data_IF_263692964951
#
_entry.id   IF_263692964951
#
_cell.length_a   1.000
_cell.length_b   1.000
_cell.length_c   1.000
_cell.angle_alpha   90.00
_cell.angle_beta   90.00
_cell.angle_gamma   90.00
#
_symmetry.space_group_name_H-M   'P 1'
#
loop_
_entity.id
_entity.type
_entity.pdbx_description
1 polymer ?
#
# COMPACT_ATOMS: atom_id res chain seq x y z
N UNK A 1 6.66 -23.33 -2.17
CA UNK A 1 5.90 -22.22 -2.92
C UNK A 1 5.63 -22.58 -4.58
N UNK A 2 4.90 -22.17 -4.69
CA UNK A 2 4.57 -22.13 -6.50
C UNK A 2 4.60 -21.14 -6.98
N UNK A 3 5.13 -20.93 -8.40
CA UNK A 3 5.43 -19.81 -8.56
C UNK A 3 4.13 -18.63 -8.64
N UNK A 4 2.72 -19.35 -8.61
CA UNK A 4 1.20 -18.76 -8.35
C UNK A 4 1.34 -17.61 -6.70
N UNK A 5 1.70 -18.39 -6.00
CA UNK A 5 1.87 -18.34 -4.44
C UNK A 5 3.12 -17.30 -4.40
N UNK A 6 3.41 -16.64 -4.70
CA UNK A 6 4.91 -15.75 -5.00
C UNK A 6 4.07 -14.85 -5.60
N UNK A 7 3.24 -14.72 -6.84
CA UNK A 7 2.72 -13.72 -7.59
C UNK A 7 1.81 -12.90 -6.24
N UNK A 8 1.00 -14.08 -5.60
CA UNK A 8 -0.25 -13.50 -4.59
C UNK A 8 0.42 -12.96 -3.69
N UNK A 9 1.38 -12.89 -3.20
CA UNK A 9 2.29 -12.51 -1.88
C UNK A 9 2.56 -10.56 -2.88
N UNK A 10 3.17 -10.86 -3.65
CA UNK A 10 4.20 -9.55 -4.22
C UNK A 10 2.83 -8.65 -4.36
N UNK A 11 1.50 -9.53 -4.98
CA UNK A 11 0.05 -8.60 -5.18
C UNK A 11 -0.24 -7.99 -4.03
N UNK A 12 -0.39 -8.96 -2.90
CA UNK A 12 -0.74 -8.40 -1.65
C UNK A 12 0.17 -7.43 -1.30
N UNK A 13 1.47 -7.68 -1.19
CA UNK A 13 2.04 -6.22 -0.61
C UNK A 13 2.13 -5.30 -1.16
N UNK A 14 2.22 -5.65 -3.02
CA UNK A 14 2.25 -4.07 -3.72
C UNK A 14 0.40 -3.20 -3.64
N UNK A 15 -0.36 -4.02 -2.90
CA UNK A 15 -1.77 -3.23 -2.74
C UNK A 15 -1.42 -2.63 -1.40
N UNK A 16 -0.62 -2.93 -0.42
CA UNK A 16 -0.33 -2.10 0.77
C UNK A 16 0.48 -0.95 0.65
N UNK A 17 1.03 -1.14 -0.63
CA UNK A 17 2.42 0.05 -0.92
C UNK A 17 1.48 1.12 -1.53
N UNK A 18 1.03 2.16 -1.18
CA UNK A 18 0.55 3.46 -1.50
C UNK A 18 1.63 4.45 -1.73
N UNK A 19 1.28 5.46 -2.05
CA UNK A 19 2.10 6.67 -2.35
C UNK A 19 2.57 7.80 -1.15
N UNK A 20 1.43 6.96 0.39
CA UNK A 20 2.50 7.50 1.84
C UNK A 20 3.21 6.79 1.96
N UNK A 21 3.46 5.15 1.37
CA UNK A 21 4.44 4.38 1.95
C UNK A 21 5.90 4.79 1.00
N UNK A 22 5.38 4.66 -0.32
CA UNK A 22 6.52 5.66 -0.90
C UNK A 22 7.23 6.68 -0.67
N UNK A 23 6.71 7.62 -0.02
CA UNK A 23 6.87 9.10 -0.04
C UNK A 23 7.76 8.98 1.44
N UNK A 24 7.20 7.67 1.72
CA UNK A 24 8.10 7.07 3.24
C UNK A 24 7.30 8.64 4.79
N UNK A 25 6.66 8.91 4.36
CA UNK A 25 5.52 9.92 5.16
C UNK A 25 5.07 9.13 6.29
N UNK A 26 4.39 8.03 5.90
CA UNK A 26 3.86 6.82 6.34
C UNK A 26 4.46 6.29 7.71
N UNK A 27 5.48 6.09 7.18
CA UNK A 27 7.15 5.43 7.92
C UNK A 27 7.41 6.29 9.07
N UNK A 28 7.35 7.63 8.76
CA UNK A 28 8.04 8.70 9.60
C UNK A 28 6.98 8.91 10.49
N UNK A 29 5.47 8.81 10.26
CA UNK A 29 4.76 9.33 11.49
C UNK A 29 5.00 8.46 12.62
N UNK A 30 4.55 7.08 11.80
CA UNK A 30 4.47 5.79 12.58
C UNK A 30 5.11 5.34 13.66
N UNK A 31 6.26 5.41 12.94
CA UNK A 31 7.70 3.87 13.00
C UNK A 31 8.90 5.05 13.56
N UNK A 32 9.46 6.29 12.92
CA UNK A 32 10.45 7.25 12.82
C UNK A 32 10.72 7.66 13.96
N UNK A 33 9.27 8.50 14.42
CA UNK A 33 9.25 8.90 15.80
C UNK A 33 9.24 8.17 17.02
N UNK A 34 9.42 7.20 17.17
CA UNK A 34 9.90 6.22 18.18
C UNK A 34 11.34 5.89 18.25
N UNK A 35 12.17 6.12 17.72
CA UNK A 35 13.39 5.63 17.34
C UNK A 35 13.62 4.41 17.02
N UNK A 36 14.30 3.87 18.17
CA UNK A 36 14.68 2.39 17.88
C UNK A 36 13.46 1.59 18.51
N UNK A 37 12.44 2.57 19.35
CA UNK A 37 11.09 1.17 19.32
C UNK A 37 10.11 1.30 18.33
N UNK A 38 10.20 2.11 17.54
CA UNK A 38 9.61 1.86 16.39
C UNK A 38 9.45 0.48 15.74
N UNK A 39 11.12 0.35 15.23
CA UNK A 39 11.49 -0.98 15.01
C UNK A 39 10.22 -2.28 15.10
N UNK A 40 10.16 -1.87 16.60
CA UNK A 40 9.51 -3.11 17.21
C UNK A 40 7.74 -2.79 17.18
N UNK A 41 7.16 -1.73 16.77
CA UNK A 41 6.46 -1.05 15.86
C UNK A 41 6.06 -1.83 14.67
N UNK A 42 7.14 -1.81 13.51
CA UNK A 42 7.27 -2.48 12.22
C UNK A 42 6.99 -3.49 12.28
N UNK A 43 7.79 -5.08 13.51
CA UNK A 43 7.55 -6.12 13.52
C UNK A 43 5.82 -6.14 13.52
N UNK A 44 5.79 -5.62 15.12
CA UNK A 44 4.02 -6.11 15.02
C UNK A 44 3.21 -6.03 13.83
N UNK A 45 3.62 -4.28 13.52
CA UNK A 45 2.35 -4.37 12.21
C UNK A 45 2.58 -5.37 11.06
N UNK A 46 3.85 -5.56 10.69
CA UNK A 46 4.31 -6.89 9.68
C UNK A 46 3.22 -8.65 10.21
N UNK A 47 3.78 -8.28 11.86
CA UNK A 47 2.58 -9.77 11.61
C UNK A 47 0.76 -9.56 11.58
N UNK A 48 0.76 -8.40 12.40
CA UNK A 48 -0.68 -8.22 12.19
C UNK A 48 -1.13 -8.11 10.68
N UNK A 49 -0.54 -7.92 9.56
CA UNK A 49 -0.70 -7.57 8.66
C UNK A 49 -0.67 -9.10 8.08
N UNK A 50 -0.27 -9.87 8.34
CA UNK A 50 0.31 -11.45 7.72
C UNK A 50 -0.81 -12.02 8.52
N UNK A 51 -1.00 -12.22 9.46
CA UNK A 51 -2.30 -12.72 10.34
C UNK A 51 -3.72 -12.34 9.58
N UNK A 52 -4.07 -10.63 9.44
CA UNK A 52 -5.29 -10.38 8.61
C UNK A 52 -5.27 -10.62 7.06
N UNK A 53 -3.85 -11.14 6.71
CA UNK A 53 -4.00 -11.42 5.10
C UNK A 53 -4.48 -12.98 5.09
N UNK A 54 -3.69 -13.95 5.68
CA UNK A 54 -3.55 -14.94 5.97
C UNK A 54 -5.36 -15.29 6.29
N UNK A 55 -5.95 -14.94 7.30
CA UNK A 55 -7.38 -15.03 7.97
C UNK A 55 -8.36 -15.20 6.46
N UNK A 56 -8.23 -13.65 5.87
CA UNK A 56 -8.92 -13.72 4.51
C UNK A 56 -8.46 -14.79 3.59
N UNK A 57 -6.92 -14.77 2.88
CA UNK A 57 -7.22 -16.48 2.37
C UNK A 57 -7.81 -18.04 2.63
N UNK A 58 -7.65 -17.70 4.09
CA UNK A 58 -7.94 -19.09 4.56
C UNK A 58 -9.79 -19.15 5.00
N UNK A 59 -10.47 -18.10 4.93
CA UNK A 59 -12.14 -17.80 4.63
C UNK A 59 -12.10 -17.97 3.29
N UNK A 60 -11.36 -17.48 2.27
CA UNK A 60 -11.66 -17.43 0.90
C UNK A 60 -11.84 -18.78 0.22
N UNK A 61 -10.87 -19.84 1.17
CA UNK A 61 -10.87 -21.05 0.63
C UNK A 61 -11.60 -21.66 0.75
N UNK A 62 -11.65 -21.49 2.02
CA UNK A 62 -12.58 -22.55 2.82
C UNK A 62 -14.13 -22.91 2.31
N UNK A 63 -14.74 -20.99 2.45
CA UNK A 63 -16.05 -21.00 1.40
C UNK A 63 -16.05 -20.89 0.02
N UNK A 64 -14.32 -21.28 -0.39
CA UNK A 64 -14.76 -21.57 -1.88
C UNK A 64 -15.22 -20.22 -3.04
N UNK A 65 -14.60 -18.83 -1.95
CA UNK A 65 -14.54 -17.93 -2.73
C UNK A 65 -14.46 -17.69 -3.51
N UNK A 66 -14.77 -17.39 -5.50
CA UNK A 66 -13.99 -16.75 -6.59
C UNK A 66 -14.36 -15.44 -6.72
N UNK A 67 -14.96 -14.87 -6.24
CA UNK A 67 -15.64 -13.62 -6.43
C UNK A 67 -15.74 -12.70 -4.88
N UNK A 68 -15.26 -11.33 -5.07
CA UNK A 68 -15.01 -10.89 -4.02
C UNK A 68 -16.74 -9.99 -3.60
N UNK A 69 -17.64 -10.14 -4.40
CA UNK A 69 -19.10 -9.88 -3.93
C UNK A 69 -19.49 -10.76 -3.23
N UNK A 70 -19.02 -12.18 -3.54
CA UNK A 70 -19.34 -13.18 -2.63
C UNK A 70 -18.98 -13.15 -1.20
N UNK A 71 -17.53 -12.68 -1.34
CA UNK A 71 -16.56 -12.55 0.16
C UNK A 71 -17.69 -11.21 1.07
N UNK A 72 -18.29 -10.18 0.46
CA UNK A 72 -18.88 -9.48 1.35
C UNK A 72 -20.20 -10.04 1.58
N UNK A 73 -20.95 -11.06 1.10
CA UNK A 73 -21.99 -11.58 1.75
C UNK A 73 -21.85 -12.41 2.35
N UNK A 74 -21.08 -13.48 2.42
CA UNK A 74 -20.81 -13.80 3.42
C UNK A 74 -20.15 -13.20 4.81
N UNK A 75 -19.69 -12.31 4.84
CA UNK A 75 -19.43 -11.35 6.06
C UNK A 75 -20.16 -10.43 6.60
N UNK A 76 -21.22 -9.66 5.64
CA UNK A 76 -22.18 -8.62 6.42
C UNK A 76 -23.56 -9.43 6.02
N UNK A 77 -24.94 -8.52 6.33
CA UNK A 77 -26.03 -9.28 6.26
C UNK A 77 -26.51 -8.09 4.96
N UNK A 78 -27.27 -8.55 3.44
CA UNK A 78 -27.81 -8.21 2.39
C UNK A 78 -27.28 -6.21 2.22
N UNK A 79 -28.26 -5.69 3.18
CA UNK A 79 -28.72 -4.56 3.55
C UNK A 79 -26.88 -3.07 3.71
N UNK A 80 -26.41 -4.22 4.65
CA UNK A 80 -24.84 -3.41 4.82
C UNK A 80 -23.36 -4.08 3.88
N UNK A 81 -23.62 -4.69 3.25
CA UNK A 81 -22.92 -5.44 1.77
C UNK A 81 -23.28 -4.91 0.77
N UNK A 82 -24.47 -4.22 0.51
CA UNK A 82 -24.93 -2.69 -0.85
C UNK A 82 -24.13 -1.45 0.18
N UNK A 83 -24.32 -1.21 0.99
CA UNK A 83 -23.66 -0.19 1.29
C UNK A 83 -21.78 -0.04 1.51
N UNK A 84 -21.54 -0.84 1.50
CA UNK A 84 -20.28 -1.28 1.78
C UNK A 84 -19.47 -0.96 0.29
N UNK A 85 -20.16 -2.08 -0.59
CA UNK A 85 -19.86 -2.50 -2.17
C UNK A 85 -19.74 -0.87 -2.63
N UNK A 86 -20.64 0.01 -2.47
CA UNK A 86 -20.65 1.57 -2.70
C UNK A 86 -19.52 2.48 -2.39
N UNK A 87 -19.20 2.12 -1.04
CA UNK A 87 -18.62 2.93 -0.41
C UNK A 87 -17.15 2.41 -0.96
N UNK A 88 -16.66 1.23 -0.97
CA UNK A 88 -15.24 0.64 -1.22
C UNK A 88 -15.19 1.43 -3.01
N UNK A 89 -16.29 0.78 -3.93
CA UNK A 89 -16.33 1.63 -5.07
C UNK A 89 -16.13 2.96 -5.18
N UNK A 90 -16.51 3.94 -4.41
CA UNK A 90 -16.06 5.50 -4.11
C UNK A 90 -14.63 5.91 -3.67
N UNK A 91 -14.21 5.10 -2.87
CA UNK A 91 -13.10 5.18 -2.52
C UNK A 91 -11.82 4.64 -3.16
N UNK A 92 -12.18 3.51 -4.12
CA UNK A 92 -11.36 2.97 -5.39
C UNK A 92 -11.25 3.84 -6.60
N UNK A 93 -12.23 4.64 -6.80
CA UNK A 93 -12.41 5.73 -7.72
C UNK A 93 -11.67 7.58 -7.09
N UNK A 94 -11.72 7.53 -6.30
CA UNK A 94 -10.97 8.94 -5.40
C UNK A 94 -9.17 8.39 -5.29
N UNK A 95 -9.01 7.45 -4.81
CA UNK A 95 -7.75 6.86 -4.53
C UNK A 95 -7.31 6.49 -6.05
N UNK A 96 -7.57 6.43 -7.38
CA UNK A 96 -7.08 6.19 -8.63
C UNK A 96 -7.02 7.92 -8.65
N UNK A 97 -7.96 8.66 -8.86
CA UNK A 97 -8.10 9.87 -8.81
C UNK A 97 -6.48 10.63 -8.11
N UNK A 98 -6.55 10.58 -6.82
CA UNK A 98 -5.46 11.18 -5.83
C UNK A 98 -4.28 10.20 -6.78
N UNK A 99 -3.99 9.14 -7.12
CA UNK A 99 -2.48 8.17 -7.31
C UNK A 99 -2.22 8.77 -8.89
N UNK A 100 -3.25 9.15 -10.00
CA UNK A 100 -3.23 9.78 -11.14
C UNK A 100 -2.50 11.11 -11.18
N UNK A 101 -3.01 11.92 -10.23
CA UNK A 101 -2.80 13.48 -9.56
C UNK A 101 -1.48 13.68 -9.46
N UNK A 102 -1.13 12.49 -8.18
CA UNK A 102 0.31 12.23 -7.85
C UNK A 102 1.43 12.11 -8.22
N UNK A 103 0.59 11.19 -9.63
CA UNK A 103 2.24 10.50 -10.32
C UNK A 103 2.30 11.59 -11.62
N UNK A 104 1.32 12.62 -11.85
CA UNK A 104 1.43 13.72 -13.13
C UNK A 104 2.26 14.31 -12.32
N UNK A 105 2.21 15.38 -11.00
CA UNK A 105 3.19 16.08 -10.43
C UNK A 105 4.40 15.51 -10.23
N UNK A 106 4.62 14.44 -9.82
CA UNK A 106 6.18 13.72 -9.96
C UNK A 106 7.07 13.65 -10.94
N UNK A 107 6.15 13.35 -12.62
CA UNK A 107 6.37 13.32 -13.47
C UNK A 107 6.87 15.20 -13.99
N UNK A 108 6.08 15.69 -13.28
CA UNK A 108 6.47 17.39 -13.55
C UNK A 108 7.58 17.63 -13.10
N UNK A 109 7.59 17.55 -11.60
CA UNK A 109 8.91 17.60 -10.70
C UNK A 109 10.13 17.09 -11.15
N UNK A 110 10.62 15.77 -11.48
CA UNK A 110 11.52 15.36 -12.32
C UNK A 110 11.73 15.36 -13.38
N UNK A 111 11.00 15.98 -14.55
CA UNK A 111 11.35 15.53 -15.97
C UNK A 111 11.03 17.28 -16.32
N UNK A 112 10.31 18.17 -15.62
CA UNK A 112 10.05 19.37 -16.16
C UNK A 112 8.86 19.43 -17.30
N UNK A 113 7.70 17.90 -17.24
CA UNK A 113 7.02 17.75 -18.54
C UNK A 113 5.75 18.36 -17.89
N UNK A 114 4.92 18.67 -18.76
CA UNK A 114 3.23 19.45 -18.47
C UNK A 114 2.51 18.31 -17.75
N UNK A 115 2.14 18.69 -16.55
CA UNK A 115 1.07 18.12 -16.16
C UNK A 115 0.28 17.28 -16.44
N UNK A 116 -0.71 17.48 -17.66
CA UNK A 116 -1.50 17.03 -18.27
C UNK A 116 -1.00 15.84 -19.01
N UNK A 117 -0.09 15.78 -19.61
CA UNK A 117 0.93 14.82 -20.15
C UNK A 117 1.30 13.49 -19.31
N UNK A 118 1.76 13.80 -17.98
CA UNK A 118 1.95 12.98 -17.00
C UNK A 118 0.84 12.02 -16.83
N UNK A 119 -0.34 12.85 -16.69
CA UNK A 119 -1.84 12.22 -16.19
C UNK A 119 -1.86 11.27 -17.47
N UNK A 120 -2.03 11.64 -18.99
CA UNK A 120 -2.42 10.86 -19.94
C UNK A 120 -1.18 9.48 -20.30
N UNK A 121 -0.13 10.04 -20.08
CA UNK A 121 0.78 9.07 -19.75
C UNK A 121 0.74 7.60 -18.85
N UNK A 122 0.32 7.90 -17.20
CA UNK A 122 0.06 7.05 -16.55
C UNK A 122 -1.10 6.53 -16.47
N UNK A 123 -2.35 7.00 -17.52
CA UNK A 123 -3.45 6.67 -17.51
C UNK A 123 -3.48 5.41 -18.18
N UNK A 124 -2.65 5.46 -19.50
CA UNK A 124 -2.42 4.85 -20.44
C UNK A 124 -1.66 4.05 -20.14
N UNK A 125 -0.57 3.91 -19.56
CA UNK A 125 0.28 2.35 -18.91
C UNK A 125 -1.03 1.62 -18.00
N UNK A 126 -1.29 2.54 -17.49
CA UNK A 126 -2.69 1.61 -16.28
C UNK A 126 -3.91 1.05 -17.44
N UNK A 127 -4.15 1.22 -18.74
CA UNK A 127 -5.44 0.86 -19.38
C UNK A 127 -4.60 -0.19 -20.12
N UNK A 128 -3.07 -0.20 -20.85
CA UNK A 128 -2.54 -1.37 -20.79
C UNK A 128 -2.16 -2.59 -20.16
N UNK A 129 -2.00 -2.20 -19.16
CA UNK A 129 -2.02 -2.98 -17.63
C UNK A 129 -2.96 -3.70 -17.49
N UNK A 130 -4.18 -3.05 -18.07
CA UNK A 130 -5.41 -3.73 -17.92
C UNK A 130 -6.29 -4.30 -18.64
N UNK A 131 -5.82 -4.63 -19.84
CA UNK A 131 -5.76 -4.90 -21.24
C UNK A 131 -5.41 -6.56 -20.66
N UNK A 132 -4.00 -7.08 -20.25
CA UNK A 132 -3.84 -8.26 -20.18
C UNK A 132 -4.70 -8.98 -18.89
N UNK A 133 -6.02 -8.41 -18.44
CA UNK A 133 -6.76 -8.95 -17.22
C UNK A 133 -6.30 -8.62 -16.16
N UNK A 134 -6.48 -10.00 -15.17
CA UNK A 134 -5.87 -10.24 -13.82
C UNK A 134 -4.71 -10.59 -13.89
N UNK A 135 -4.43 -11.33 -14.91
CA UNK A 135 -2.66 -11.78 -15.10
C UNK A 135 -1.72 -10.58 -15.45
N UNK A 136 -1.91 -9.84 -15.92
CA UNK A 136 -1.13 -8.23 -16.16
C UNK A 136 -1.33 -8.01 -14.73
N UNK A 137 -1.71 -7.48 -13.84
CA UNK A 137 -2.28 -6.91 -12.54
C UNK A 137 -0.96 -7.66 -11.47
N UNK A 138 -1.44 -8.95 -11.76
CA UNK A 138 0.05 -10.13 -10.60
C UNK A 138 1.35 -10.01 -11.81
N UNK A 139 1.22 -9.62 -12.68
CA UNK A 139 3.00 -9.63 -13.51
C UNK A 139 3.42 -8.36 -13.04
N UNK A 140 2.47 -7.26 -13.07
CA UNK A 140 3.08 -5.88 -13.19
C UNK A 140 3.79 -5.82 -11.58
N UNK A 141 2.89 -6.64 -10.81
CA UNK A 141 2.92 -6.14 -9.41
C UNK A 141 4.58 -7.22 -8.90
N UNK A 142 4.18 -7.93 -9.18
CA UNK A 142 5.26 -9.10 -9.27
C UNK A 142 6.83 -8.29 -9.46
N UNK A 143 6.69 -7.57 -10.48
CA UNK A 143 7.94 -6.84 -11.15
C UNK A 143 8.49 -5.60 -10.34
N UNK A 144 6.97 -4.96 -9.96
CA UNK A 144 7.41 -3.43 -9.38
C UNK A 144 7.59 -3.42 -7.80
N UNK A 145 7.28 -4.61 -7.33
CA UNK A 145 7.59 -4.81 -5.66
C UNK A 145 8.80 -5.19 -5.93
N UNK A 146 9.55 -5.61 -5.99
CA UNK A 146 10.95 -6.14 -5.98
C UNK A 146 11.87 -5.00 -6.59
N UNK A 147 11.25 -4.41 -7.24
CA UNK A 147 11.96 -3.23 -7.69
C UNK A 147 11.91 -2.06 -6.76
N UNK A 148 11.02 -1.70 -6.12
CA UNK A 148 10.81 -1.30 -4.78
C UNK A 148 11.52 -1.46 -3.78
N UNK A 149 11.45 -2.46 -3.10
CA UNK A 149 12.54 -3.07 -2.22
C UNK A 149 13.70 -3.06 -2.55
N UNK A 150 14.60 -3.46 -3.37
CA UNK A 150 15.64 -2.70 -4.37
C UNK A 150 15.77 -1.40 -4.15
N UNK A 151 15.31 -0.37 -4.27
CA UNK A 151 15.30 0.94 -4.06
C UNK A 151 15.55 1.57 -3.07
N UNK A 152 14.78 0.68 -2.11
CA UNK A 152 14.74 1.43 -0.53
C UNK A 152 15.93 0.90 -0.03
N UNK A 153 16.15 -0.33 -0.04
CA UNK A 153 17.52 -0.54 0.54
C UNK A 153 18.89 -0.71 0.00
N UNK A 154 18.67 0.08 -1.44
CA UNK A 154 19.87 0.86 -1.86
C UNK A 154 20.05 2.08 -1.60
N UNK A 155 19.04 2.60 -1.51
CA UNK A 155 18.65 4.85 -0.95
C UNK A 155 19.34 4.04 0.49
N UNK A 156 18.91 3.76 1.40
CA UNK A 156 18.96 3.43 3.27
C UNK A 156 20.58 2.96 2.96
N UNK A 157 21.25 2.05 2.24
CA UNK A 157 22.33 1.68 2.68
C UNK A 157 23.11 2.72 1.86
N UNK A 158 22.65 4.04 0.79
CA UNK A 158 23.92 4.74 0.63
C UNK A 158 23.82 5.99 1.62
N UNK A 159 22.53 6.59 2.32
CA UNK A 159 22.21 7.13 3.46
C UNK A 159 23.29 7.18 4.50
N UNK A 160 23.81 5.69 4.68
CA UNK A 160 24.27 4.72 6.04
C UNK A 160 26.25 5.25 5.56
N UNK A 161 26.49 4.96 4.18
CA UNK A 161 27.96 5.47 3.64
C UNK A 161 28.07 6.73 3.93
N UNK A 162 27.25 7.56 3.23
CA UNK A 162 27.41 9.30 3.20
C UNK A 162 26.16 9.46 3.82
N UNK A 163 26.27 10.34 5.66
CA UNK A 163 25.32 11.07 6.20
C UNK A 163 25.21 12.31 5.85
N UNK A 164 24.75 12.74 5.22
CA UNK A 164 24.35 13.78 4.38
C UNK A 164 23.40 14.95 6.41
N UNK A 165 23.68 16.22 6.25
CA UNK A 165 23.78 16.69 7.67
C UNK A 165 21.84 16.41 7.73
N UNK A 166 21.31 15.51 8.12
CA UNK A 166 19.77 15.87 8.43
C UNK A 166 19.18 16.82 9.25
N UNK A 167 18.46 17.89 8.24
CA UNK A 167 18.03 19.04 9.08
C UNK A 167 17.02 18.19 10.10
N UNK A 168 17.44 18.43 11.06
CA UNK A 168 16.32 18.44 12.44
C UNK A 168 15.01 19.36 12.33
N UNK A 169 14.91 18.99 11.52
CA UNK A 169 13.37 19.67 11.31
C UNK A 169 12.61 18.90 12.53
N UNK A 170 12.33 19.67 13.51
CA UNK A 170 10.96 19.11 14.60
C UNK A 170 10.38 17.44 13.97
N UNK A 171 10.92 16.53 14.60
CA UNK A 171 10.23 15.27 14.52
C UNK A 171 8.80 15.50 15.24
N UNK A 172 7.80 16.19 14.54
CA UNK A 172 6.44 15.95 14.97
C UNK A 172 6.02 15.63 16.58
N UNK A 173 6.26 16.58 17.31
CA UNK A 173 5.62 15.91 18.75
C UNK A 173 4.68 15.16 18.93
N UNK A 174 5.04 13.53 19.38
CA UNK A 174 4.50 12.74 19.06
C UNK A 174 2.77 12.80 19.00
N UNK A 175 2.28 12.57 17.70
CA UNK A 175 0.76 12.40 17.77
C UNK A 175 0.18 11.22 18.61
N UNK A 176 1.39 9.80 18.42
CA UNK A 176 0.80 9.00 19.27
C UNK A 176 1.59 8.51 20.82
N UNK A 177 1.07 8.42 21.88
CA UNK A 177 2.24 8.07 23.00
C UNK A 177 3.02 7.23 23.11
N UNK A 178 2.18 5.52 22.10
CA UNK A 178 3.02 5.07 22.47
C UNK A 178 3.27 3.98 21.25
N UNK A 179 4.91 3.43 20.74
CA UNK A 179 4.93 2.26 19.51
C UNK A 179 4.21 1.34 19.16
N UNK A 180 4.17 0.84 20.05
CA UNK A 180 2.46 -0.70 20.13
C UNK A 180 1.57 -0.02 19.70
N UNK A 181 0.74 1.21 20.14
CA UNK A 181 -0.45 1.84 19.74
C UNK A 181 -0.18 2.18 18.10
N UNK A 182 1.27 2.79 17.68
CA UNK A 182 1.55 3.13 16.58
C UNK A 182 1.33 2.04 15.83
N UNK A 183 1.59 0.77 15.77
CA UNK A 183 2.12 -0.31 15.68
C UNK A 183 0.57 -0.59 14.80
N UNK A 184 -0.27 -1.01 15.94
CA UNK A 184 -1.56 -1.72 16.34
C UNK A 184 -2.36 -0.45 15.48
N UNK A 185 -2.28 0.57 15.43
CA UNK A 185 -3.26 1.87 14.81
C UNK A 185 -3.16 1.79 13.12
N UNK A 186 -1.39 1.83 13.01
CA UNK A 186 -1.17 1.43 11.74
C UNK A 186 -1.94 0.27 10.76
N UNK A 187 -2.06 -0.88 11.58
CA UNK A 187 -2.69 -1.52 10.93
C UNK A 187 -4.22 -1.85 10.95
N UNK A 188 -4.87 -0.88 11.83
CA UNK A 188 -6.03 -0.47 11.92
C UNK A 188 -6.62 0.35 10.83
N UNK A 189 -5.60 1.21 10.51
CA UNK A 189 -5.78 2.22 9.50
C UNK A 189 -5.75 1.97 8.50
N UNK A 190 -4.77 0.84 7.99
CA UNK A 190 -4.70 0.11 6.44
C UNK A 190 -6.09 -0.86 6.05
N UNK A 191 -6.73 -1.42 7.13
CA UNK A 191 -8.09 -2.17 7.62
C UNK A 191 -8.90 -1.33 7.45
N UNK A 192 -9.07 -0.11 8.15
CA UNK A 192 -10.69 0.43 8.51
C UNK A 192 -10.50 1.76 7.42
N UNK A 193 -9.65 2.31 6.87
CA UNK A 193 -10.08 3.71 6.04
C UNK A 193 -9.56 3.29 5.04
N UNK A 194 -8.57 1.97 4.54
CA UNK A 194 -8.27 2.05 3.19
C UNK A 194 -9.12 0.75 2.94
N UNK A 195 -10.23 0.49 2.34
CA UNK A 195 -11.00 -0.74 1.64
C UNK A 195 -9.77 -0.95 0.30
N UNK A 196 -9.51 -2.26 0.72
CA UNK A 196 -8.64 -2.93 -0.31
C UNK A 196 -7.17 -3.07 0.09
#
# INVERSE_FOLDING_TARGET
MNKGDLKLAFTYVGALVGAGFATGQELVRFFVNFETDGLKGVVLAGIGFALLGAGVIILANKETIEDYNSLLITLFPPKLCWLIDKFIALVLWAGLGIMLSGSATVINENFALPVWLGFFLTAFLIFVSLMWGSQGLLNVNTFLVPLLVILALGSSLLYLKQPLPCSGENLIKNVLPNWWMAGSLYVVYYWGLWPI
#
